data_IF_796887957019
#
_entry.id   IF_796887957019
#
_cell.length_a   1.000
_cell.length_b   1.000
_cell.length_c   1.000
_cell.angle_alpha   90.00
_cell.angle_beta   90.00
_cell.angle_gamma   90.00
#
_symmetry.space_group_name_H-M   'P 1'
#
loop_
_entity.id
_entity.type
_entity.pdbx_description
1 polymer ?
#
# COMPACT_ATOMS: atom_id res chain seq x y z
N UNK A 1 6.64 -3.62 22.44
CA UNK A 1 5.29 -3.32 21.76
C UNK A 1 4.94 -1.94 21.36
N UNK A 2 5.01 -1.19 22.23
CA UNK A 2 4.40 0.54 22.42
C UNK A 2 5.39 1.19 21.56
N UNK A 3 7.13 1.02 21.93
CA UNK A 3 8.06 1.00 20.79
C UNK A 3 8.24 1.17 19.00
N UNK A 4 7.58 0.15 19.00
CA UNK A 4 7.45 -0.22 17.51
C UNK A 4 6.20 0.28 17.08
N UNK A 5 4.97 0.29 17.32
CA UNK A 5 3.74 1.89 17.16
C UNK A 5 4.58 2.82 16.99
N UNK A 6 4.61 3.29 18.30
CA UNK A 6 5.23 4.46 17.91
C UNK A 6 6.28 5.08 16.83
N UNK A 7 7.53 4.31 16.88
CA UNK A 7 8.63 4.28 15.52
C UNK A 7 7.87 4.75 14.23
N UNK A 8 6.58 3.19 14.23
CA UNK A 8 5.91 3.30 12.78
C UNK A 8 5.20 4.98 12.73
N UNK A 9 4.21 5.42 13.61
CA UNK A 9 3.23 6.45 13.81
C UNK A 9 4.50 7.70 13.43
N UNK A 10 5.68 7.72 14.22
CA UNK A 10 6.13 8.66 13.51
C UNK A 10 6.86 9.08 12.23
N UNK A 11 7.57 8.14 12.11
CA UNK A 11 7.96 7.70 10.37
C UNK A 11 6.59 8.33 9.47
N UNK A 12 5.86 7.84 9.62
CA UNK A 12 4.08 7.84 8.77
C UNK A 12 4.16 9.87 8.58
N UNK A 13 4.40 10.39 9.99
CA UNK A 13 4.18 11.86 9.74
C UNK A 13 5.07 12.30 9.18
N UNK A 14 6.15 11.92 8.39
CA UNK A 14 7.12 12.61 7.87
C UNK A 14 6.76 12.44 6.30
N UNK A 15 5.82 11.78 5.95
CA UNK A 15 5.31 11.50 5.02
C UNK A 15 3.63 12.10 4.35
N UNK A 16 3.23 11.98 5.69
CA UNK A 16 1.43 11.47 5.02
C UNK A 16 1.19 13.18 5.54
N UNK A 17 -0.32 13.64 4.70
CA UNK A 17 -0.87 14.73 4.92
C UNK A 17 -2.18 14.51 5.66
N UNK A 18 -1.95 13.65 6.68
CA UNK A 18 -3.16 13.68 7.51
C UNK A 18 -2.45 12.72 8.47
N UNK A 19 -3.47 12.78 10.04
CA UNK A 19 -3.00 11.72 11.08
C UNK A 19 -3.52 10.37 11.06
N UNK A 20 -2.97 9.43 11.30
CA UNK A 20 -3.34 7.59 11.08
C UNK A 20 -4.79 7.58 10.98
N UNK A 21 -5.29 7.88 12.20
CA UNK A 21 -6.75 7.74 12.09
C UNK A 21 -8.08 8.11 11.01
N UNK A 22 -7.32 9.46 10.32
CA UNK A 22 -8.20 9.93 9.11
C UNK A 22 -7.79 9.31 8.05
N UNK A 23 -6.72 8.61 7.82
CA UNK A 23 -5.78 7.94 6.69
C UNK A 23 -7.04 6.76 6.99
N UNK A 24 -6.71 6.00 7.72
CA UNK A 24 -7.33 4.67 8.08
C UNK A 24 -8.72 4.35 7.76
N UNK A 25 -9.53 5.74 8.44
CA UNK A 25 -10.68 5.65 7.93
C UNK A 25 -10.88 5.87 6.43
N UNK A 26 -10.36 6.87 5.80
CA UNK A 26 -10.68 6.82 4.61
C UNK A 26 -10.22 5.95 3.58
N UNK A 27 -8.80 5.00 4.09
CA UNK A 27 -8.54 3.91 3.29
C UNK A 27 -9.72 2.52 3.55
N UNK A 28 -10.41 2.43 4.79
CA UNK A 28 -11.37 1.72 4.91
C UNK A 28 -12.36 1.55 3.94
N UNK A 29 -12.85 3.14 4.19
CA UNK A 29 -14.10 3.35 3.07
C UNK A 29 -13.52 2.61 1.87
N UNK A 30 -12.53 3.32 1.15
CA UNK A 30 -11.71 2.94 -0.14
C UNK A 30 -11.96 1.78 -0.52
N UNK A 31 -11.22 0.72 0.11
CA UNK A 31 -11.49 -0.73 0.05
C UNK A 31 -12.99 -1.70 0.16
N UNK A 32 -13.46 -0.88 1.10
CA UNK A 32 -15.06 -1.21 1.26
C UNK A 32 -15.81 -0.62 0.09
N UNK A 33 -15.58 -0.03 -0.90
CA UNK A 33 -16.57 0.83 -1.72
C UNK A 33 -15.71 1.32 -3.11
N UNK A 34 -14.55 0.47 -3.11
CA UNK A 34 -13.51 0.83 -4.23
C UNK A 34 -14.04 1.54 -5.38
N UNK A 35 -14.24 2.02 -6.26
CA UNK A 35 -14.66 2.37 -7.51
C UNK A 35 -16.53 2.44 -7.60
N UNK A 36 -16.51 3.32 -6.89
CA UNK A 36 -18.12 3.84 -6.36
C UNK A 36 -18.12 5.32 -6.04
N UNK A 37 -19.10 5.79 -5.93
CA UNK A 37 -19.29 7.10 -5.45
C UNK A 37 -19.17 7.37 -4.13
N UNK A 38 -18.73 6.26 -3.57
CA UNK A 38 -18.47 6.28 -1.72
C UNK A 38 -17.28 6.06 -1.88
N UNK A 39 -16.16 6.12 -2.62
CA UNK A 39 -15.08 6.15 -2.73
C UNK A 39 -14.16 7.42 -2.47
N UNK A 40 -13.57 7.60 -1.76
CA UNK A 40 -12.78 9.01 -1.56
C UNK A 40 -11.87 9.13 -2.96
N UNK A 41 -10.89 8.48 -3.06
CA UNK A 41 -10.22 8.72 -4.63
C UNK A 41 -10.72 7.80 -5.80
N UNK A 42 -12.19 7.32 -5.86
CA UNK A 42 -12.62 6.83 -6.99
C UNK A 42 -11.49 6.93 -8.30
N UNK A 43 -10.87 6.09 -8.93
CA UNK A 43 -10.19 6.08 -10.11
C UNK A 43 -11.22 6.04 -11.37
N UNK A 44 -12.66 5.87 -11.19
CA UNK A 44 -13.33 5.96 -12.30
C UNK A 44 -13.48 7.84 -12.81
N UNK A 45 -13.62 8.59 -11.68
CA UNK A 45 -13.36 9.95 -11.98
C UNK A 45 -12.18 10.25 -12.84
N UNK A 46 -11.20 9.64 -13.32
CA UNK A 46 -9.96 9.96 -14.08
C UNK A 46 -8.63 9.87 -12.96
N UNK A 47 -7.54 9.72 -14.18
CA UNK A 47 -6.10 10.34 -12.92
C UNK A 47 -6.33 11.17 -12.27
N UNK A 48 -6.20 12.59 -12.84
CA UNK A 48 -6.30 13.44 -12.68
C UNK A 48 -7.01 13.44 -10.67
N UNK A 49 -8.04 13.25 -10.52
CA UNK A 49 -9.04 13.20 -9.50
C UNK A 49 -8.70 11.99 -8.48
N UNK A 50 -8.28 10.91 -8.90
CA UNK A 50 -7.39 9.71 -7.86
C UNK A 50 -6.37 10.37 -7.30
N UNK A 51 -5.45 10.96 -8.15
CA UNK A 51 -4.10 11.31 -8.03
C UNK A 51 -4.10 12.62 -6.83
N UNK A 52 -4.92 13.88 -7.04
CA UNK A 52 -4.65 14.76 -6.24
C UNK A 52 -5.97 15.85 -6.17
N UNK A 53 -6.80 15.63 -6.82
CA UNK A 53 -8.35 15.97 -6.75
C UNK A 53 -8.91 16.02 -5.98
N UNK A 54 -9.31 14.78 -5.34
CA UNK A 54 -9.62 14.21 -4.25
C UNK A 54 -9.55 14.78 -2.79
N UNK A 55 -8.15 15.55 -3.00
CA UNK A 55 -7.95 16.48 -1.68
C UNK A 55 -7.83 17.70 -1.79
N UNK A 56 -8.11 18.11 -2.92
CA UNK A 56 -8.45 19.87 -3.11
C UNK A 56 -9.91 20.37 -3.47
N UNK A 57 -10.90 19.14 -3.73
CA UNK A 57 -11.84 18.81 -4.17
C UNK A 57 -13.41 18.68 -3.20
N UNK A 58 -14.01 19.41 -2.64
CA UNK A 58 -15.12 18.95 -1.80
C UNK A 58 -15.51 17.17 -2.26
N UNK A 59 -15.64 16.86 -0.74
CA UNK A 59 -15.85 15.28 -1.32
C UNK A 59 -17.28 14.94 -1.72
N UNK A 60 -17.56 13.93 -2.43
CA UNK A 60 -19.06 13.40 -2.43
C UNK A 60 -19.39 13.00 -1.29
N UNK A 61 -21.08 13.45 -1.43
CA UNK A 61 -21.86 13.51 0.08
C UNK A 61 -22.16 11.48 0.08
N UNK A 62 -21.80 10.43 -0.85
CA UNK A 62 -22.04 9.51 0.05
C UNK A 62 -20.81 9.19 0.41
N UNK A 63 -19.46 9.59 0.47
CA UNK A 63 -17.78 9.56 1.04
C UNK A 63 -18.40 9.67 2.24
N UNK A 64 -19.12 10.59 2.37
CA UNK A 64 -19.39 11.50 4.25
C UNK A 64 -20.56 10.50 4.64
N UNK A 65 -21.39 10.07 4.00
CA UNK A 65 -22.13 8.82 4.62
C UNK A 65 -21.54 7.63 4.96
N UNK A 66 -20.67 6.92 4.08
CA UNK A 66 -19.66 6.22 4.45
C UNK A 66 -19.03 5.92 5.53
N UNK A 67 -18.24 7.28 5.55
CA UNK A 67 -17.22 7.49 6.87
C UNK A 67 -18.21 7.50 8.30
N UNK A 68 -19.25 7.78 8.23
CA UNK A 68 -20.04 7.34 9.54
C UNK A 68 -20.06 6.08 9.93
N UNK A 69 -19.90 5.19 9.24
CA UNK A 69 -20.53 3.85 9.44
C UNK A 69 -19.40 3.21 9.48
N UNK A 70 -17.72 3.68 8.85
CA UNK A 70 -16.67 2.45 9.24
C UNK A 70 -17.14 2.23 10.89
N UNK A 71 -16.89 1.58 11.46
CA UNK A 71 -15.99 1.22 12.30
C UNK A 71 -14.37 1.39 12.52
N UNK A 72 -14.18 2.05 13.83
CA UNK A 72 -12.98 2.66 14.23
C UNK A 72 -12.65 2.90 15.47
N UNK A 73 -13.49 1.91 16.28
CA UNK A 73 -13.12 1.33 17.89
C UNK A 73 -11.84 1.11 18.12
N UNK A 74 -11.46 -0.14 17.76
CA UNK A 74 -10.46 -0.75 17.15
C UNK A 74 -8.68 0.91 17.38
N UNK A 75 -8.88 1.86 16.36
CA UNK A 75 -8.22 3.09 16.52
C UNK A 75 -8.40 3.92 17.65
N UNK A 76 -9.76 3.56 17.64
CA UNK A 76 -9.81 4.82 19.33
C UNK A 76 -9.44 4.20 20.66
N UNK A 77 -9.43 2.81 20.51
CA UNK A 77 -9.00 2.14 21.99
C UNK A 77 -7.25 2.71 21.94
N UNK A 78 -6.76 2.53 20.32
CA UNK A 78 -5.03 2.44 20.70
C UNK A 78 -4.56 4.28 21.44
N UNK A 79 -4.21 4.30 22.55
CA UNK A 79 -3.80 5.25 22.63
C UNK A 79 -2.80 6.04 22.04
N UNK A 80 -1.74 5.41 21.46
CA UNK A 80 -0.57 6.02 20.66
C UNK A 80 -1.72 6.50 18.90
N UNK A 81 -2.47 5.87 18.89
CA UNK A 81 -2.94 6.65 17.58
C UNK A 81 -3.84 7.92 18.02
N UNK A 82 -4.58 7.89 19.29
CA UNK A 82 -5.22 9.03 19.60
C UNK A 82 -4.21 10.37 20.05
N UNK A 83 -3.36 9.98 20.46
CA UNK A 83 -2.42 10.75 21.33
C UNK A 83 -1.95 11.35 19.69
N UNK A 84 -1.24 10.53 18.68
CA UNK A 84 -0.77 11.11 17.87
C UNK A 84 -1.98 12.12 16.66
N UNK A 85 -2.98 11.61 16.73
CA UNK A 85 -4.31 12.40 16.26
C UNK A 85 -4.41 14.23 17.24
N UNK A 86 -4.30 13.57 18.56
CA UNK A 86 -4.57 15.18 19.01
C UNK A 86 -3.29 15.97 18.90
N UNK A 87 -2.49 15.76 18.55
CA UNK A 87 -1.25 16.42 18.42
C UNK A 87 -0.81 16.23 16.98
N UNK A 88 -1.25 16.21 16.19
CA UNK A 88 -0.57 16.29 14.77
C UNK A 88 -0.45 17.58 14.06
N UNK A 89 -1.02 18.68 14.04
CA UNK A 89 -0.34 19.97 13.92
C UNK A 89 0.76 20.06 14.39
N UNK A 90 1.02 19.88 15.74
CA UNK A 90 2.25 20.25 16.26
C UNK A 90 3.46 19.64 16.20
N UNK A 91 3.33 17.64 16.28
CA UNK A 91 4.14 16.96 15.09
C UNK A 91 4.16 16.96 13.63
N UNK A 92 3.48 17.46 12.53
CA UNK A 92 3.34 17.66 11.72
C UNK A 92 4.79 19.12 11.40
N UNK A 93 4.27 20.37 12.22
CA UNK A 93 5.46 21.07 11.87
C UNK A 93 6.99 20.74 12.65
N UNK A 94 6.83 19.94 14.00
CA UNK A 94 8.08 19.69 14.24
C UNK A 94 9.42 18.87 13.51
N UNK A 95 8.27 17.82 12.94
CA UNK A 95 9.08 16.24 12.15
C UNK A 95 9.27 16.67 10.91
N UNK A 96 7.82 17.27 10.17
CA UNK A 96 8.48 17.06 8.51
C UNK A 96 8.50 18.96 8.26
N UNK A 97 8.58 19.48 8.95
CA UNK A 97 8.98 21.05 8.66
C UNK A 97 9.87 21.03 9.42
N UNK A 98 10.26 21.40 10.64
CA UNK A 98 10.82 22.01 11.50
C UNK A 98 12.53 21.28 11.92
N UNK A 99 12.38 19.96 11.95
CA UNK A 99 13.25 19.16 12.04
C UNK A 99 14.56 18.64 11.09
N UNK A 100 13.40 18.75 9.74
CA UNK A 100 14.16 18.34 8.34
C UNK A 100 14.88 20.07 7.51
N UNK A 101 14.53 20.94 8.04
CA UNK A 101 15.04 21.76 7.82
C UNK A 101 16.24 22.66 8.54
N UNK A 102 16.05 22.11 9.79
CA UNK A 102 16.78 22.63 11.28
C UNK A 102 18.04 21.88 10.56
N UNK A 103 17.91 20.93 10.66
CA UNK A 103 19.42 19.84 10.86
C UNK A 103 20.28 20.36 9.39
N UNK A 104 20.36 20.45 8.50
CA UNK A 104 21.11 20.99 7.26
C UNK A 104 21.37 22.23 7.53
N UNK A 105 20.38 23.03 8.01
CA UNK A 105 21.27 24.34 8.32
C UNK A 105 22.26 24.94 9.73
N UNK A 106 22.07 23.34 10.32
CA UNK A 106 22.67 23.59 11.97
C UNK A 106 24.10 22.45 11.97
N UNK A 107 24.09 21.21 10.90
CA UNK A 107 25.34 20.73 10.86
C UNK A 107 25.69 20.77 9.80
N UNK A 108 25.50 21.14 8.38
CA UNK A 108 25.55 21.31 7.37
C UNK A 108 26.57 22.74 6.82
N UNK A 109 26.12 23.78 7.74
CA UNK A 109 25.69 25.12 7.08
C UNK A 109 24.65 25.56 5.89
N UNK A 110 23.72 24.92 5.90
CA UNK A 110 23.11 25.17 4.57
C UNK A 110 22.27 26.85 4.81
N UNK A 111 21.73 27.07 3.83
CA UNK A 111 21.08 28.27 3.91
C UNK A 111 19.81 27.82 4.33
N UNK A 112 18.90 28.61 5.32
CA UNK A 112 17.62 28.05 5.77
C UNK A 112 16.41 28.24 4.34
N UNK A 113 17.07 29.04 3.66
CA UNK A 113 15.94 28.93 2.24
C UNK A 113 16.25 27.37 1.88
N UNK A 114 17.27 27.25 1.15
CA UNK A 114 17.77 25.94 0.51
C UNK A 114 17.20 25.15 1.02
N UNK A 115 17.61 24.58 2.96
CA UNK A 115 16.45 23.67 3.35
C UNK A 115 15.03 23.39 3.38
N UNK A 116 14.47 24.67 3.87
CA UNK A 116 13.20 24.72 3.47
C UNK A 116 12.29 24.24 1.79
N UNK A 117 12.95 24.72 0.69
CA UNK A 117 12.60 24.21 -0.81
C UNK A 117 12.73 22.90 -1.12
N UNK A 118 14.18 22.08 -0.49
CA UNK A 118 14.49 21.08 -1.00
C UNK A 118 14.03 20.14 0.14
N UNK A 119 14.50 20.14 1.53
CA UNK A 119 14.18 19.00 2.09
C UNK A 119 13.50 19.14 3.22
N UNK A 120 12.05 20.06 3.04
CA UNK A 120 10.77 20.41 2.88
C UNK A 120 9.93 20.14 1.71
N UNK A 121 9.74 21.19 1.35
CA UNK A 121 8.78 21.18 0.16
C UNK A 121 8.97 20.47 -1.00
N UNK A 122 10.15 20.21 -1.50
CA UNK A 122 10.81 19.17 -2.83
C UNK A 122 10.71 17.69 -2.37
N UNK A 123 11.12 17.86 -0.94
CA UNK A 123 10.97 16.04 -0.53
C UNK A 123 9.54 15.87 -0.43
N UNK A 124 9.29 16.41 0.17
CA UNK A 124 7.58 16.16 0.77
C UNK A 124 6.21 16.04 -0.80
N UNK A 125 6.66 16.79 -1.98
CA UNK A 125 6.00 17.14 -2.64
C UNK A 125 6.47 15.96 -3.67
N UNK A 126 7.65 14.98 -3.81
CA UNK A 126 7.59 13.64 -4.10
C UNK A 126 7.49 12.57 -4.00
N UNK A 127 7.58 12.83 -2.23
CA UNK A 127 6.82 11.59 -1.35
C UNK A 127 5.39 11.44 -1.75
N UNK A 128 4.30 12.42 -1.63
CA UNK A 128 2.73 12.80 -1.41
C UNK A 128 2.71 12.13 -3.49
N UNK A 129 3.73 12.84 -4.40
CA UNK A 129 3.28 11.88 -5.73
C UNK A 129 3.30 10.87 -5.77
N UNK A 130 3.96 10.04 -5.00
CA UNK A 130 4.62 8.58 -4.92
C UNK A 130 3.55 7.87 -4.59
N UNK A 131 2.97 8.23 -3.25
CA UNK A 131 1.90 7.65 -2.26
C UNK A 131 0.11 7.88 -3.57
N UNK A 132 0.04 8.80 -3.93
CA UNK A 132 -1.15 9.05 -5.11
C UNK A 132 -0.75 8.28 -6.04
N UNK A 133 0.23 8.19 -6.84
CA UNK A 133 0.35 7.30 -7.57
C UNK A 133 -0.21 5.81 -7.20
N UNK A 134 -0.30 5.28 -6.31
CA UNK A 134 -0.90 4.43 -5.93
C UNK A 134 -2.63 4.33 -5.99
N UNK A 135 -2.88 5.79 -6.00
CA UNK A 135 -4.30 5.67 -5.82
C UNK A 135 -4.73 5.76 -7.33
N UNK A 136 -3.93 5.97 -8.14
CA UNK A 136 -4.22 6.33 -9.70
C UNK A 136 -3.56 5.44 -10.61
N UNK A 137 -1.86 5.66 -10.56
CA UNK A 137 -1.20 4.34 -11.34
C UNK A 137 -1.70 3.03 -11.33
N UNK A 138 -1.74 2.59 -9.74
CA UNK A 138 -2.03 1.14 -9.77
C UNK A 138 -3.62 1.06 -9.85
N UNK A 139 -4.23 1.88 -9.93
CA UNK A 139 -5.91 1.38 -10.14
C UNK A 139 -6.15 1.34 -11.46
N UNK A 140 -5.41 1.87 -12.70
CA UNK A 140 -5.34 2.09 -14.02
C UNK A 140 -4.43 1.27 -15.15
N UNK A 141 -2.94 0.80 -14.61
CA UNK A 141 -2.02 0.57 -15.52
C UNK A 141 -1.17 -0.31 -15.03
N UNK A 142 -1.49 -1.83 -15.18
CA UNK A 142 -0.63 -2.89 -14.44
C UNK A 142 -1.35 -4.42 -15.21
N UNK A 143 -0.59 -5.48 -14.36
CA UNK A 143 -1.75 -6.42 -14.72
C UNK A 143 -2.52 -6.87 -13.66
N UNK A 144 -3.39 -7.76 -13.55
CA UNK A 144 -4.35 -8.28 -12.56
C UNK A 144 -4.55 -9.78 -13.15
N UNK A 145 -3.36 -10.59 -12.12
CA UNK A 145 -2.95 -11.59 -11.49
C UNK A 145 -4.03 -12.67 -10.92
N UNK A 146 -4.38 -11.90 -10.07
CA UNK A 146 -5.76 -12.17 -8.89
C UNK A 146 -6.83 -12.24 -8.88
N UNK A 147 -7.52 -11.06 -9.47
CA UNK A 147 -8.73 -10.13 -9.86
C UNK A 147 -8.96 -9.42 -10.81
N UNK A 148 -9.36 -10.05 -12.22
CA UNK A 148 -9.54 -8.81 -13.32
C UNK A 148 -10.46 -7.82 -13.39
N UNK A 149 -11.39 -8.25 -12.28
CA UNK A 149 -12.78 -7.25 -12.15
C UNK A 149 -13.05 -6.29 -11.56
N UNK A 150 -11.89 -6.22 -10.74
CA UNK A 150 -11.86 -5.28 -10.02
C UNK A 150 -10.58 -3.61 -10.71
N UNK A 151 -10.39 -2.71 -10.46
CA UNK A 151 -10.07 -2.23 -11.03
C UNK A 151 -8.14 -2.12 -10.61
N UNK A 152 -7.61 -1.99 -9.27
CA UNK A 152 -6.38 -2.19 -8.84
C UNK A 152 -5.59 -3.15 -9.83
N UNK A 153 -4.61 -2.39 -9.90
CA UNK A 153 -3.82 -3.44 -10.89
C UNK A 153 -1.79 -3.48 -10.19
N UNK A 154 -1.05 -4.93 -10.14
CA UNK A 154 -0.05 -4.82 -10.30
C UNK A 154 1.16 -3.65 -11.00
N UNK A 155 1.49 -2.49 -10.37
CA UNK A 155 2.55 -2.14 -10.83
C UNK A 155 4.00 -1.94 -10.41
N UNK A 156 4.99 -2.35 -10.86
CA UNK A 156 6.37 -2.89 -10.50
C UNK A 156 6.79 -0.87 -10.75
N UNK A 157 7.10 -0.38 -11.04
CA UNK A 157 7.14 1.22 -10.92
C UNK A 157 6.92 1.68 -9.78
N UNK A 158 5.30 1.86 -9.72
CA UNK A 158 4.63 2.33 -8.07
C UNK A 158 5.33 1.28 -7.14
N UNK A 159 5.26 -0.06 -7.20
CA UNK A 159 5.98 -1.06 -6.09
C UNK A 159 7.18 -0.17 -5.68
N UNK A 160 8.50 -0.21 -6.81
CA UNK A 160 9.65 0.19 -6.55
C UNK A 160 9.59 1.76 -5.42
N UNK A 161 8.89 2.79 -6.03
CA UNK A 161 8.71 3.85 -6.03
C UNK A 161 8.01 3.98 -4.49
N UNK A 162 7.43 3.61 -4.42
CA UNK A 162 5.69 2.89 -3.13
C UNK A 162 6.74 1.87 -1.70
N UNK A 163 7.52 1.38 -1.78
CA UNK A 163 8.25 0.65 -0.88
C UNK A 163 7.77 -0.52 -1.20
N UNK A 164 6.53 -1.10 -2.21
CA UNK A 164 5.96 -2.01 -2.04
C UNK A 164 4.52 -2.48 -2.42
N UNK A 165 4.18 -0.55 -2.43
CA UNK A 165 2.39 -0.44 -1.95
C UNK A 165 1.96 -1.30 -3.59
N UNK A 166 2.97 -1.27 -5.02
CA UNK A 166 2.52 -1.07 -5.97
C UNK A 166 1.93 -2.52 -6.64
N UNK A 167 2.06 -3.51 -5.74
CA UNK A 167 1.17 -4.95 -5.92
C UNK A 167 -0.43 -4.24 -5.77
N UNK A 168 -1.18 -3.94 -6.20
CA UNK A 168 -2.17 -3.19 -5.89
C UNK A 168 -3.22 -4.31 -5.99
N UNK A 169 -3.39 -5.21 -7.08
CA UNK A 169 -4.49 -6.04 -7.60
C UNK A 169 -4.28 -7.07 -6.60
N UNK A 170 -3.25 -7.79 -5.46
CA UNK A 170 -2.97 -8.07 -4.51
C UNK A 170 -3.84 -7.85 -3.59
N UNK A 171 -3.18 -6.94 -3.04
CA UNK A 171 -3.64 -5.93 -2.13
C UNK A 171 -5.02 -5.57 -1.71
N UNK A 172 -5.85 -5.63 -2.80
CA UNK A 172 -7.34 -5.38 -2.96
C UNK A 172 -8.23 -6.14 -3.03
N UNK A 173 -7.48 -7.73 -3.46
CA UNK A 173 -8.23 -9.21 -3.28
C UNK A 173 -7.68 -9.34 -1.66
N UNK A 174 -6.59 -9.55 -0.92
CA UNK A 174 -5.91 -10.22 -0.25
C UNK A 174 -5.76 -8.65 1.68
N UNK A 175 -7.06 -8.12 1.48
CA UNK A 175 -6.72 -6.42 2.34
C UNK A 175 -6.12 -6.77 3.45
N UNK A 176 -6.20 -8.21 4.13
CA UNK A 176 -5.62 -8.77 5.76
C UNK A 176 -4.17 -8.98 5.55
N UNK A 177 -3.37 -9.24 4.31
CA UNK A 177 -2.55 -9.64 4.45
C UNK A 177 -1.42 -8.77 4.60
N UNK A 178 -0.23 -8.44 5.84
CA UNK A 178 0.60 -7.73 6.13
C UNK A 178 2.01 -7.87 4.64
N UNK A 179 2.43 -8.47 3.70
CA UNK A 179 2.82 -7.91 2.88
C UNK A 179 2.40 -7.46 1.61
N UNK A 180 1.30 -6.95 1.49
CA UNK A 180 0.60 -6.38 0.30
C UNK A 180 0.79 -6.78 -0.87
N UNK A 181 1.62 -7.72 -0.97
CA UNK A 181 1.96 -8.61 -2.28
C UNK A 181 2.27 -10.28 -2.10
N UNK A 182 2.53 -11.05 -2.81
CA UNK A 182 2.89 -12.49 -3.46
C UNK A 182 3.89 -12.25 -2.77
N UNK A 183 4.99 -12.38 -3.54
CA UNK A 183 6.28 -12.59 -3.54
C UNK A 183 7.00 -11.94 -2.71
N UNK A 184 6.40 -11.87 -1.75
CA UNK A 184 6.87 -10.63 -0.12
C UNK A 184 8.44 -9.99 -0.63
N UNK A 185 8.96 -10.21 0.45
CA UNK A 185 10.17 -9.57 0.86
C UNK A 185 11.35 -8.78 -0.65
N UNK A 186 11.45 -9.46 -1.75
CA UNK A 186 12.40 -9.14 -2.58
C UNK A 186 12.26 -7.86 -2.95
N UNK A 187 11.11 -7.26 -3.65
CA UNK A 187 10.54 -5.72 -4.06
C UNK A 187 10.09 -5.12 -3.28
N UNK A 188 9.43 -5.51 -1.70
CA UNK A 188 8.73 -4.98 -0.84
C UNK A 188 9.79 -4.60 0.48
N UNK A 189 9.93 -3.32 0.31
CA UNK A 189 10.80 -2.87 1.34
C UNK A 189 9.71 -2.88 2.92
N UNK A 190 8.22 -2.55 2.76
CA UNK A 190 7.73 -2.32 3.74
C UNK A 190 7.75 -3.82 4.70
N UNK A 191 8.09 -4.99 3.78
CA UNK A 191 7.51 -6.29 4.42
C UNK A 191 9.12 -6.88 4.74
N UNK A 192 9.53 -6.33 4.34
CA UNK A 192 11.13 -6.22 5.14
C UNK A 192 11.25 -5.70 6.33
N UNK A 193 10.87 -4.35 6.40
CA UNK A 193 10.57 -3.79 7.70
C UNK A 193 10.34 -4.37 8.50
N UNK A 194 9.19 -5.01 8.48
CA UNK A 194 8.08 -5.66 9.38
C UNK A 194 8.86 -6.77 9.69
N UNK A 195 8.87 -7.86 8.59
CA UNK A 195 10.25 -8.54 9.03
C UNK A 195 11.35 -8.87 9.95
N UNK A 196 11.91 -7.29 9.88
CA UNK A 196 12.91 -7.49 10.62
C UNK A 196 12.63 -7.41 11.93
N UNK A 197 11.44 -6.25 12.18
CA UNK A 197 10.93 -6.19 13.50
C UNK A 197 9.78 -7.40 13.97
N UNK A 198 10.06 -8.00 13.33
CA UNK A 198 8.74 -9.22 13.77
C UNK A 198 10.30 -10.83 14.76
N UNK A 199 11.60 -10.93 13.65
CA UNK A 199 12.68 -11.15 13.98
C UNK A 199 13.02 -10.64 15.58
N UNK A 200 13.07 -9.22 15.72
CA UNK A 200 13.01 -8.66 17.57
C UNK A 200 12.28 -8.72 18.12
N UNK A 201 10.80 -9.85 17.52
CA UNK A 201 9.95 -9.83 18.94
C UNK A 201 9.17 -8.79 19.17
N UNK A 202 9.07 -7.74 18.36
CA UNK A 202 8.61 -6.41 18.46
C UNK A 202 7.27 -6.71 17.11
N UNK A 203 7.41 -7.03 16.32
CA UNK A 203 5.73 -7.33 15.76
C UNK A 203 5.44 -9.39 15.68
N UNK A 204 4.49 -9.31 15.63
CA UNK A 204 3.95 -10.84 16.25
C UNK A 204 2.20 -11.16 15.37
N UNK A 205 1.79 -12.08 15.19
CA UNK A 205 0.44 -12.38 14.37
C UNK A 205 0.83 -11.76 12.88
N UNK A 206 1.46 -12.00 12.26
CA UNK A 206 1.65 -11.70 10.95
C UNK A 206 0.65 -12.62 10.05
N UNK A 207 -0.47 -12.23 9.96
CA UNK A 207 -1.43 -13.26 8.77
C UNK A 207 -0.85 -12.51 7.06
N UNK A 208 -0.96 -13.61 6.55
CA UNK A 208 -0.51 -13.87 5.06
C UNK A 208 -1.26 -14.47 4.16
N UNK A 209 -1.69 -14.69 3.29
CA UNK A 209 -2.52 -15.57 2.26
C UNK A 209 -1.88 -16.66 2.01
N UNK A 210 -2.36 -18.08 2.20
CA UNK A 210 -1.34 -19.20 1.73
C UNK A 210 -1.42 -19.41 0.30
N UNK A 211 -0.31 -20.09 -0.35
CA UNK A 211 -0.38 -20.16 -1.31
C UNK A 211 -1.11 -20.90 -2.44
N UNK A 212 -1.59 -22.10 -1.89
CA UNK A 212 -3.22 -22.35 -2.25
C UNK A 212 -4.83 -21.31 -2.42
N UNK A 213 -4.43 -20.71 -1.49
CA UNK A 213 -5.44 -19.41 -1.52
C UNK A 213 -5.37 -18.65 -2.56
N UNK A 214 -4.26 -18.36 -2.74
CA UNK A 214 -3.43 -17.49 -3.80
C UNK A 214 -3.48 -17.96 -5.21
N UNK A 215 -3.10 -19.01 -5.03
CA UNK A 215 -2.93 -20.01 -6.74
C UNK A 215 -4.68 -20.19 -7.20
N UNK A 216 -5.20 -20.16 -5.99
CA UNK A 216 -6.84 -20.78 -6.53
C UNK A 216 -7.63 -19.54 -6.51
N UNK A 217 -7.38 -18.09 -5.88
CA UNK A 217 -8.01 -17.01 -6.50
C UNK A 217 -7.30 -16.63 -8.39
N UNK A 218 -6.35 -16.48 -8.52
CA UNK A 218 -5.40 -16.48 -9.48
C UNK A 218 -6.34 -17.60 -10.82
N UNK A 219 -6.67 -18.59 -10.66
CA UNK A 219 -7.00 -19.33 -11.91
C UNK A 219 -8.35 -19.09 -11.44
N UNK A 220 -9.64 -18.82 -10.52
CA UNK A 220 -10.71 -18.28 -10.54
C UNK A 220 -11.06 -17.18 -11.64
N UNK A 221 -10.03 -16.00 -11.01
CA UNK A 221 -11.11 -14.75 -11.65
C UNK A 221 -9.35 -13.74 -11.86
N UNK A 222 -8.32 -14.29 -12.26
CA UNK A 222 -6.96 -13.77 -12.47
C UNK A 222 -7.01 -13.44 -14.13
N UNK A 223 -6.95 -12.31 -15.27
CA UNK A 223 -6.31 -12.16 -16.07
C UNK A 223 -5.72 -13.18 -17.14
N UNK A 224 -4.98 -13.98 -16.52
CA UNK A 224 -3.78 -15.05 -16.82
C UNK A 224 -2.16 -14.83 -17.10
N UNK A 225 -1.72 -13.61 -15.94
CA UNK A 225 -0.91 -13.00 -15.95
C UNK A 225 -0.17 -13.73 -14.27
N UNK A 226 -0.82 -14.28 -13.96
CA UNK A 226 0.07 -14.72 -12.86
C UNK A 226 1.27 -15.99 -13.42
N UNK A 227 2.55 -15.74 -12.64
CA UNK A 227 3.47 -16.67 -12.71
C UNK A 227 2.87 -18.35 -13.32
N UNK A 228 1.50 -18.95 -12.03
CA UNK A 228 1.54 -20.23 -12.39
C UNK A 228 0.43 -20.61 -13.63
N UNK A 229 -0.25 -19.63 -14.23
CA UNK A 229 -0.67 -19.60 -15.70
C UNK A 229 0.14 -19.19 -16.89
N UNK A 230 1.31 -19.17 -16.52
CA UNK A 230 2.09 -18.17 -17.78
C UNK A 230 3.27 -18.68 -17.82
N UNK A 231 3.38 -20.08 -17.41
CA UNK A 231 4.70 -20.79 -17.84
C UNK A 231 5.20 -21.11 -19.32
N UNK A 232 6.02 -20.41 -19.59
CA UNK A 232 6.18 -20.64 -21.14
C UNK A 232 6.73 -22.01 -21.50
N UNK A 233 6.49 -22.53 -22.38
CA UNK A 233 6.31 -23.97 -23.14
C UNK A 233 5.20 -24.75 -22.27
N UNK A 234 4.53 -24.57 -21.26
CA UNK A 234 3.47 -25.09 -20.53
C UNK A 234 2.03 -25.11 -21.76
N UNK A 235 1.91 -26.45 -22.14
CA UNK A 235 0.70 -26.86 -23.21
C UNK A 235 1.23 -27.14 -24.72
N UNK A 236 2.76 -26.59 -24.88
CA UNK A 236 3.04 -26.74 -25.99
C UNK A 236 3.22 -28.61 -26.43
N UNK A 237 2.78 -28.54 -28.26
CA UNK A 237 2.54 -29.83 -28.03
C UNK A 237 3.92 -30.67 -28.05
N UNK A 238 5.53 -29.99 -27.74
CA UNK A 238 6.58 -31.08 -28.00
C UNK A 238 7.37 -30.59 -26.60
N UNK A 239 6.36 -30.59 -25.41
CA UNK A 239 6.76 -30.85 -24.36
C UNK A 239 6.95 -32.10 -24.14
N UNK A 240 8.39 -32.73 -23.33
CA UNK A 240 8.51 -33.96 -22.97
C UNK A 240 7.51 -34.69 -21.51
N UNK A 241 7.28 -35.85 -21.62
CA UNK A 241 6.00 -36.11 -21.35
C UNK A 241 6.88 -36.63 -19.32
N UNK A 242 8.06 -36.11 -19.39
CA UNK A 242 8.08 -36.17 -18.10
C UNK A 242 7.80 -34.82 -17.55
N UNK A 243 8.49 -33.89 -18.05
CA UNK A 243 8.11 -32.46 -17.85
C UNK A 243 6.32 -32.05 -17.60
N UNK A 244 5.80 -32.24 -18.75
CA UNK A 244 4.44 -32.43 -18.24
C UNK A 244 3.42 -33.19 -17.31
N UNK A 245 3.77 -34.41 -16.63
CA UNK A 245 3.87 -34.99 -15.58
C UNK A 245 4.09 -34.28 -14.17
N UNK A 246 5.35 -33.78 -14.74
CA UNK A 246 5.84 -32.86 -13.20
C UNK A 246 5.09 -31.63 -12.96
N UNK A 247 4.70 -30.74 -13.99
CA UNK A 247 4.11 -29.62 -14.01
C UNK A 247 2.53 -30.10 -13.70
N UNK A 248 1.86 -30.77 -14.69
CA UNK A 248 0.60 -31.16 -14.03
C UNK A 248 0.16 -31.60 -12.09
N UNK A 249 1.58 -31.88 -11.38
CA UNK A 249 1.64 -32.18 -10.34
C UNK A 249 2.12 -31.16 -9.37
N UNK A 250 2.91 -30.30 -9.95
CA UNK A 250 2.82 -28.28 -9.60
C UNK A 250 1.12 -27.71 -9.58
N UNK A 251 1.00 -28.02 -10.74
CA UNK A 251 -0.29 -27.32 -10.72
C UNK A 251 -1.76 -28.02 -9.91
N UNK A 252 -1.54 -29.54 -9.71
CA UNK A 252 -3.04 -29.56 -8.63
C UNK A 252 -2.07 -29.81 -7.85
N UNK A 253 -1.06 -29.12 -7.14
CA UNK A 253 -1.14 -28.75 -5.72
C UNK A 253 -0.97 -29.88 -4.49
N UNK A 254 -0.61 -31.40 -5.64
CA UNK A 254 -0.30 -32.55 -5.03
C UNK A 254 1.23 -32.50 -5.06
N UNK A 255 1.88 -32.11 -4.13
CA UNK A 255 3.29 -32.45 -3.58
C UNK A 255 3.10 -33.37 -3.01
N UNK A 256 3.80 -34.74 -2.74
CA UNK A 256 4.84 -35.85 -1.87
C UNK A 256 5.18 -35.02 -1.18
#
# INVERSE_FOLDING_TARGET
MEWFLCLVQQSYLLVYLKHIYAWALDHRVHHKYSETTSDPHNAKRGFFFSHVGWLVLTPHPDVVKKRKIIDMSDLEADPIVMWQKRYYPILFLLLTVGLPVAIPVYFWEETIWNSFWICFNTRFCITLNIAFCVNSLAHMWGYKPYDKDINPVENMIVSIAALGEGWHNYHHVFPWDYKTGEFGSRLNLSTQFIDFFAKLGWAYDLKYASPEMISRRARKSGDGTHIETHLWGYGDEDIEIEDKKELENIVSGTST
#
